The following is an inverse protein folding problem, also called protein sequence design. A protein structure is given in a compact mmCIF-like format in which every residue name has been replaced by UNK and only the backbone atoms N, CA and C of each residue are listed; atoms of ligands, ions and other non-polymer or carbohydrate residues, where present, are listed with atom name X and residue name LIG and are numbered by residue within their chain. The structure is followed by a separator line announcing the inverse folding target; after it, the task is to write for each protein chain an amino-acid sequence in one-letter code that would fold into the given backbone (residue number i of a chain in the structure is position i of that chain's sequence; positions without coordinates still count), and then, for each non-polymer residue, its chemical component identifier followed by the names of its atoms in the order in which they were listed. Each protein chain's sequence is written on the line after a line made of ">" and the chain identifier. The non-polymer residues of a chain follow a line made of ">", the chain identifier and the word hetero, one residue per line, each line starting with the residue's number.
data_IF_644192150221
#
_entry.id   IF_644192150221
#
_cell.length_a   1.000
_cell.length_b   1.000
_cell.length_c   1.000
_cell.angle_alpha   90.00
_cell.angle_beta   90.00
_cell.angle_gamma   90.00
#
_symmetry.space_group_name_H-M   'P 1'
#
loop_
_entity.id
_entity.type
_entity.pdbx_description
1 polymer ?
#
# COMPACT_ATOMS: atom_id res chain seq x y z
N UNK A 1 -42.03 -12.65 -13.68
CA UNK A 1 -43.10 -13.15 -12.72
C UNK A 1 -42.59 -13.51 -11.05
N UNK A 2 -43.55 -12.64 -10.38
CA UNK A 2 -43.61 -12.62 -9.49
C UNK A 2 -42.10 -11.91 -8.31
N UNK A 3 -42.30 -10.34 -8.04
CA UNK A 3 -43.12 -9.72 -7.14
C UNK A 3 -43.29 -10.10 -6.05
N UNK A 4 -42.89 -9.36 -4.65
CA UNK A 4 -43.74 -9.29 -3.64
C UNK A 4 -42.90 -8.63 -3.02
N UNK A 5 -43.08 -7.19 -2.79
CA UNK A 5 -43.90 -6.49 -1.60
C UNK A 5 -43.45 -6.04 -0.37
N UNK A 6 -42.71 -5.11 -0.01
CA UNK A 6 -43.68 -4.17 0.82
C UNK A 6 -44.34 -4.20 2.44
N UNK A 7 -43.96 -3.43 2.86
CA UNK A 7 -45.05 -3.31 4.35
C UNK A 7 -44.04 -2.48 5.52
N UNK A 8 -43.71 -1.33 5.71
CA UNK A 8 -44.59 -0.26 6.37
C UNK A 8 -43.92 0.42 7.39
N UNK A 9 -44.15 1.15 7.35
CA UNK A 9 -43.52 2.58 8.36
C UNK A 9 -44.19 2.48 10.06
N UNK A 10 -43.61 2.79 11.19
CA UNK A 10 -44.73 3.19 12.05
C UNK A 10 -43.34 4.43 12.95
N UNK A 11 -44.42 5.55 12.91
CA UNK A 11 -43.32 7.01 13.56
C UNK A 11 -44.14 6.17 14.82
N UNK A 12 -42.87 7.19 16.14
CA UNK A 12 -43.30 8.03 17.23
C UNK A 12 -42.40 8.40 17.45
N UNK A 13 -43.14 9.63 17.79
CA UNK A 13 -42.41 11.18 18.39
C UNK A 13 -42.24 11.16 19.95
N UNK A 14 -41.48 11.56 20.85
CA UNK A 14 -41.26 11.85 22.50
C UNK A 14 -40.67 12.48 22.09
N UNK A 15 -40.63 13.53 22.74
CA UNK A 15 -40.12 14.76 23.27
C UNK A 15 -39.81 14.87 24.73
N UNK A 16 -38.38 14.88 25.39
CA UNK A 16 -38.70 15.55 26.93
C UNK A 16 -37.04 16.06 26.96
N UNK A 17 -36.93 17.30 27.17
CA UNK A 17 -36.01 18.24 27.66
C UNK A 17 -35.71 18.36 28.79
N UNK A 18 -34.95 18.09 29.81
CA UNK A 18 -34.25 18.41 30.76
C UNK A 18 -32.86 19.11 30.97
N UNK A 19 -32.82 20.24 31.41
CA UNK A 19 -31.59 21.13 31.38
C UNK A 19 -30.66 20.63 32.64
N UNK A 20 -29.97 20.32 32.99
CA UNK A 20 -28.84 20.38 34.44
C UNK A 20 -27.37 20.59 34.19
N UNK A 21 -27.26 21.83 34.10
CA UNK A 21 -25.58 22.12 34.53
C UNK A 21 -24.96 21.45 35.84
N UNK A 22 -23.65 21.04 35.53
CA UNK A 22 -22.49 21.31 36.16
C UNK A 22 -21.24 20.88 36.10
N UNK A 23 -19.87 21.55 35.81
CA UNK A 23 -18.84 21.06 36.62
C UNK A 23 -18.12 20.18 37.56
N UNK A 24 -17.48 19.06 36.31
CA UNK A 24 -16.54 18.53 37.55
C UNK A 24 -15.39 17.69 36.72
N UNK A 25 -14.30 17.98 37.00
CA UNK A 25 -12.89 17.56 36.16
C UNK A 25 -12.65 16.05 37.41
N UNK A 26 -12.22 14.99 36.25
CA UNK A 26 -11.39 14.20 36.79
C UNK A 26 -11.03 12.88 35.47
N UNK A 27 -9.94 12.98 34.92
CA UNK A 27 -9.73 11.79 34.24
C UNK A 27 -9.79 10.35 34.06
N UNK A 28 -10.16 9.95 33.19
CA UNK A 28 -9.40 8.39 32.93
C UNK A 28 -9.95 8.16 31.65
N UNK A 29 -8.56 7.55 31.05
CA UNK A 29 -8.17 7.15 30.10
C UNK A 29 -8.95 5.67 29.46
N UNK A 30 -9.96 5.26 28.51
CA UNK A 30 -10.44 4.31 28.64
C UNK A 30 -10.57 3.84 26.57
N UNK A 31 -9.06 2.94 26.04
CA UNK A 31 -8.74 3.26 24.84
C UNK A 31 -9.59 2.09 24.39
N UNK A 32 -10.32 2.33 23.62
CA UNK A 32 -11.12 1.82 22.67
C UNK A 32 -9.94 1.81 21.38
N UNK A 33 -9.49 0.31 20.95
CA UNK A 33 -8.86 0.22 19.70
C UNK A 33 -10.63 0.98 18.37
N UNK A 34 -10.80 1.49 18.18
CA UNK A 34 -10.98 1.80 16.65
C UNK A 34 -10.17 1.34 15.65
N UNK A 35 -10.88 -0.14 15.35
CA UNK A 35 -10.78 -0.66 14.09
C UNK A 35 -10.98 0.42 12.47
N UNK A 36 -9.31 1.26 12.55
CA UNK A 36 -9.91 2.24 11.18
C UNK A 36 -9.12 1.22 10.01
N UNK A 37 -10.04 0.77 9.37
CA UNK A 37 -10.00 -0.04 8.18
C UNK A 37 -9.45 1.16 7.36
N UNK A 38 -8.18 1.96 7.03
CA UNK A 38 -7.68 2.63 6.32
C UNK A 38 -8.51 1.95 4.91
N UNK A 39 -9.12 2.33 4.09
CA UNK A 39 -9.45 2.31 2.46
C UNK A 39 -8.08 2.58 1.91
N UNK A 40 -7.05 2.22 1.34
CA UNK A 40 -5.95 1.85 1.03
C UNK A 40 -6.41 2.81 -0.49
N UNK A 41 -6.32 4.62 -0.70
CA UNK A 41 -6.55 5.23 -1.22
C UNK A 41 -5.08 5.46 -2.37
N UNK A 42 -5.46 4.20 -3.54
CA UNK A 42 -4.22 4.61 -4.90
C UNK A 42 -3.95 5.95 -4.61
N UNK A 43 -3.17 6.47 -4.64
CA UNK A 43 -2.43 7.86 -4.98
C UNK A 43 -1.79 7.79 -5.94
N UNK A 44 -2.08 8.05 -6.99
CA UNK A 44 -2.04 7.88 -8.74
C UNK A 44 -0.42 8.39 -8.78
N UNK A 45 0.45 7.65 -8.70
CA UNK A 45 1.75 8.86 -9.15
C UNK A 45 2.94 8.76 -7.95
N UNK A 46 2.48 7.97 -6.44
CA UNK A 46 3.37 8.10 -5.26
C UNK A 46 3.84 6.85 -5.19
N UNK A 47 5.12 6.71 -4.51
CA UNK A 47 5.53 5.07 -4.27
C UNK A 47 4.59 5.28 -2.78
N UNK A 48 4.33 3.86 -2.36
CA UNK A 48 3.61 3.17 -1.21
C UNK A 48 4.78 2.43 -0.39
N UNK A 49 4.72 3.17 0.85
CA UNK A 49 6.11 2.32 1.74
C UNK A 49 4.97 1.38 2.55
N UNK A 50 5.66 -0.10 2.06
CA UNK A 50 4.76 -1.19 3.41
C UNK A 50 5.28 -0.88 4.64
N UNK A 51 3.96 -0.81 5.39
CA UNK A 51 3.92 -0.47 6.90
C UNK A 51 4.85 -1.36 7.55
N UNK A 52 5.17 -1.68 8.91
CA UNK A 52 5.54 -2.41 9.52
C UNK A 52 4.53 -3.50 9.87
N UNK A 53 4.38 -4.73 10.00
CA UNK A 53 3.51 -5.25 10.60
C UNK A 53 2.29 -5.84 9.13
N UNK A 54 2.57 -4.81 7.77
CA UNK A 54 2.04 -5.28 6.89
C UNK A 54 2.46 -6.20 6.50
N UNK A 55 1.39 -6.87 5.69
CA UNK A 55 1.91 -8.59 5.38
C UNK A 55 1.51 -8.52 3.60
N UNK A 56 2.50 -8.34 2.92
CA UNK A 56 2.03 -9.01 1.62
C UNK A 56 2.47 -9.94 1.14
N UNK A 57 1.39 -10.21 0.52
CA UNK A 57 1.18 -11.39 -0.30
C UNK A 57 1.56 -11.64 -1.76
N UNK A 58 3.19 -12.22 -1.84
CA UNK A 58 4.19 -11.87 -3.25
C UNK A 58 3.01 -12.72 -4.30
N UNK A 59 2.47 -13.90 -4.08
CA UNK A 59 1.70 -14.87 -4.75
C UNK A 59 0.49 -14.77 -5.43
N UNK A 60 -0.15 -13.04 -4.74
CA UNK A 60 -1.33 -12.74 -4.87
C UNK A 60 -0.80 -12.16 -6.27
N UNK A 61 -1.56 -12.46 -7.53
CA UNK A 61 -1.45 -11.67 -9.18
C UNK A 61 -2.12 -10.34 -8.92
N UNK A 62 -1.05 -9.48 -9.36
CA UNK A 62 -1.81 -7.87 -9.43
C UNK A 62 -2.89 -7.81 -10.44
N UNK A 63 -3.00 -6.49 -10.34
CA UNK A 63 -4.39 -6.64 -11.05
C UNK A 63 -3.57 -5.26 -12.47
N UNK A 64 -3.00 -4.62 -12.09
CA UNK A 64 -1.71 -3.97 -13.13
C UNK A 64 -0.29 -4.27 -12.39
N UNK A 65 0.79 -4.02 -13.17
CA UNK A 65 1.90 -4.26 -13.28
C UNK A 65 2.54 -3.58 -11.86
N UNK A 66 3.12 -4.25 -11.11
CA UNK A 66 3.44 -3.78 -9.52
C UNK A 66 4.65 -4.06 -9.55
N UNK A 67 5.81 -2.93 -9.14
CA UNK A 67 7.18 -2.96 -9.01
C UNK A 67 7.26 -2.54 -7.78
N UNK A 68 8.20 -3.23 -6.71
CA UNK A 68 8.47 -3.67 -5.39
C UNK A 68 10.14 -3.30 -5.39
N UNK A 69 10.48 -2.03 -4.56
CA UNK A 69 12.18 -1.73 -4.36
C UNK A 69 12.39 -2.35 -2.71
N UNK A 70 13.28 -3.53 -3.07
CA UNK A 70 13.60 -4.08 -1.65
C UNK A 70 15.63 -2.52 -1.26
N UNK A 71 14.79 -2.32 0.00
CA UNK A 71 15.85 -1.35 0.08
C UNK A 71 16.05 -1.26 1.83
N UNK A 72 17.08 -0.77 2.05
CA UNK A 72 17.02 -0.11 3.80
C UNK A 72 17.93 1.12 3.42
N UNK A 73 17.39 1.88 4.83
CA UNK A 73 18.09 2.95 5.15
C UNK A 73 19.58 3.32 5.28
N UNK A 74 20.63 2.16 5.63
CA UNK A 74 21.92 2.14 5.93
C UNK A 74 22.59 1.57 4.35
N UNK A 75 22.02 1.69 2.84
CA UNK A 75 22.33 1.01 1.86
C UNK A 75 22.45 2.31 0.93
N UNK A 76 23.63 2.71 0.78
CA UNK A 76 24.09 3.77 -0.71
C UNK A 76 23.43 3.90 -1.67
N UNK A 77 24.15 2.82 -2.34
CA UNK A 77 23.19 2.13 -3.69
C UNK A 77 21.88 2.66 -3.59
N UNK A 78 20.70 2.04 -2.32
CA UNK A 78 19.05 2.16 -2.63
C UNK A 78 18.99 3.65 -2.12
N UNK A 79 19.56 4.56 -1.72
CA UNK A 79 19.75 5.92 -1.35
C UNK A 79 19.68 6.47 -2.48
N UNK A 80 20.77 6.39 -3.52
CA UNK A 80 20.91 6.86 -4.90
C UNK A 80 19.81 6.27 -5.43
N UNK A 81 19.14 5.20 -5.59
CA UNK A 81 17.72 4.85 -6.25
C UNK A 81 16.98 5.32 -6.17
N UNK A 82 16.40 5.82 -4.96
CA UNK A 82 15.27 5.95 -4.50
C UNK A 82 14.47 7.32 -5.01
N UNK A 83 15.35 8.50 -5.70
CA UNK A 83 14.80 9.41 -6.38
C UNK A 83 14.94 8.99 -7.64
N UNK A 84 15.39 8.07 -8.24
CA UNK A 84 15.10 7.48 -9.65
C UNK A 84 13.16 7.04 -9.73
N UNK A 85 13.21 5.92 -8.28
CA UNK A 85 12.10 5.09 -8.08
C UNK A 85 10.72 6.05 -8.19
N UNK A 86 11.27 7.06 -7.29
CA UNK A 86 9.56 8.19 -7.03
C UNK A 86 9.69 9.36 -8.37
N UNK A 87 10.49 9.58 -9.23
CA UNK A 87 10.63 10.04 -10.56
C UNK A 87 9.83 8.81 -11.31
N UNK A 88 9.99 8.09 -11.43
CA UNK A 88 9.23 6.75 -12.27
C UNK A 88 7.72 6.53 -11.81
N UNK A 89 7.67 6.34 -10.48
CA UNK A 89 6.41 6.47 -9.71
C UNK A 89 5.44 7.64 -9.85
N UNK A 90 6.22 8.92 -10.42
CA UNK A 90 5.13 10.18 -10.95
C UNK A 90 5.01 9.91 -12.31
N UNK A 91 5.94 9.75 -13.20
CA UNK A 91 5.64 9.15 -14.36
C UNK A 91 4.50 8.05 -15.02
N UNK A 92 4.77 6.94 -14.24
CA UNK A 92 4.03 5.57 -14.50
C UNK A 92 2.84 5.26 -13.63
N UNK A 93 2.48 6.30 -13.28
CA UNK A 93 1.90 6.26 -11.39
C UNK A 93 0.33 5.45 -11.96
N UNK A 94 -0.27 6.38 -12.70
CA UNK A 94 -1.51 5.56 -13.55
C UNK A 94 -1.66 4.02 -14.33
N UNK A 95 -0.56 3.19 -14.48
CA UNK A 95 -0.39 1.92 -14.92
C UNK A 95 0.21 1.23 -13.99
N UNK A 96 1.27 1.69 -12.69
CA UNK A 96 2.08 0.99 -12.59
C UNK A 96 2.00 1.38 -10.78
N UNK A 97 1.70 -0.05 -10.42
CA UNK A 97 2.17 0.36 -8.72
C UNK A 97 3.85 -0.14 -8.37
N UNK A 98 3.95 1.38 -7.41
CA UNK A 98 5.23 1.35 -7.04
C UNK A 98 5.18 1.07 -4.90
N UNK A 99 5.42 0.37 -4.93
CA UNK A 99 6.03 0.18 -3.30
C UNK A 99 7.67 -0.22 -3.18
N UNK A 100 7.69 0.70 -2.08
CA UNK A 100 9.06 0.54 -1.20
C UNK A 100 8.83 -0.60 0.21
N UNK A 101 9.67 -1.20 -0.10
CA UNK A 101 10.30 -2.26 1.50
C UNK A 101 11.13 -2.47 2.05
N UNK A 102 11.28 -1.66 3.27
CA UNK A 102 12.64 -1.91 4.05
C UNK A 102 12.74 -3.67 4.37
N UNK A 103 14.06 -4.00 3.98
CA UNK A 103 13.95 -5.31 4.41
C UNK A 103 14.37 -5.70 5.40
N UNK A 104 14.95 -4.64 6.71
CA UNK A 104 15.13 -4.55 7.75
C UNK A 104 13.71 -4.80 9.03
N UNK A 105 12.44 -4.27 8.45
CA UNK A 105 11.43 -4.08 8.51
C UNK A 105 10.59 -5.79 8.62
N UNK A 106 11.03 -5.82 7.47
CA UNK A 106 9.98 -7.23 6.38
C UNK A 106 10.76 -7.98 5.89
N UNK A 107 11.86 -8.48 7.33
CA UNK A 107 12.86 -9.94 6.78
C UNK A 107 12.48 -11.30 6.15
N UNK A 108 10.50 -11.32 6.86
CA UNK A 108 10.26 -12.49 6.23
C UNK A 108 10.13 -12.41 4.89
N UNK A 109 9.50 -11.76 4.30
CA UNK A 109 9.11 -11.24 2.78
C UNK A 109 10.63 -11.62 1.92
N UNK A 110 11.29 -10.56 2.38
CA UNK A 110 13.02 -10.40 1.62
C UNK A 110 13.31 -11.96 1.71
N UNK A 111 13.51 -13.00 3.12
CA UNK A 111 14.04 -14.01 3.06
C UNK A 111 13.48 -15.09 2.52
N UNK A 112 12.10 -15.11 1.81
CA UNK A 112 10.91 -15.52 0.99
C UNK A 112 11.52 -15.65 0.04
N UNK A 113 11.61 -14.19 -0.42
CA UNK A 113 12.23 -14.12 -1.89
C UNK A 113 13.74 -14.02 -2.22
N UNK A 114 14.08 -15.01 -1.22
CA UNK A 114 16.04 -14.63 -1.34
C UNK A 114 16.60 -13.50 -1.46
N UNK A 115 16.23 -12.64 -1.13
CA UNK A 115 16.98 -11.29 -1.57
C UNK A 115 17.77 -11.64 -0.83
N UNK A 116 19.55 -11.71 -1.43
CA UNK A 116 20.05 -11.50 -0.95
C UNK A 116 21.85 -10.31 -1.19
N UNK A 117 21.14 -9.33 -2.03
CA UNK A 117 21.59 -8.18 -2.01
C UNK A 117 20.66 -6.94 -2.79
N UNK A 118 21.03 -5.52 -2.37
CA UNK A 118 19.88 -4.37 -2.34
C UNK A 118 20.53 -3.50 -3.26
N UNK A 119 19.90 -2.74 -3.86
CA UNK A 119 18.46 -2.61 -4.02
C UNK A 119 18.39 -3.91 -5.03
N UNK A 120 16.98 -4.69 -4.79
CA UNK A 120 16.26 -5.92 -5.55
C UNK A 120 15.34 -5.08 -5.77
N UNK A 121 14.97 -4.68 -7.26
CA UNK A 121 13.65 -4.32 -7.50
C UNK A 121 12.88 -6.06 -8.75
N UNK A 122 11.50 -5.85 -7.64
CA UNK A 122 11.08 -7.10 -8.38
C UNK A 122 9.55 -6.78 -9.20
N UNK A 123 9.37 -7.01 -10.09
CA UNK A 123 8.00 -6.73 -11.13
C UNK A 123 7.40 -8.08 -10.87
N UNK A 124 5.96 -7.61 -10.59
CA UNK A 124 5.15 -8.38 -10.33
C UNK A 124 4.00 -8.18 -11.59
N UNK A 125 3.41 -9.28 -12.87
CA UNK A 125 2.67 -8.68 -13.98
C UNK A 125 1.67 -9.45 -13.64
N UNK A 126 0.71 -8.46 -14.20
CA UNK A 126 -0.89 -9.62 -14.27
C UNK A 126 -0.89 -10.59 -14.65
N UNK A 127 -0.13 -11.32 -15.32
CA UNK A 127 -0.20 -12.72 -16.26
C UNK A 127 0.35 -13.74 -14.66
N UNK A 128 0.80 -13.10 -13.73
CA UNK A 128 1.14 -13.89 -12.54
C UNK A 128 2.61 -14.31 -12.29
N UNK A 129 3.47 -13.90 -13.56
CA UNK A 129 4.88 -14.01 -13.58
C UNK A 129 5.52 -12.56 -13.07
N UNK A 130 6.99 -12.84 -12.83
CA UNK A 130 8.02 -12.26 -11.41
C UNK A 130 9.74 -11.99 -12.43
N UNK A 131 9.69 -11.10 -12.44
CA UNK A 131 10.96 -10.78 -12.55
C UNK A 131 11.90 -9.92 -11.62
N UNK A 132 13.34 -10.41 -11.20
CA UNK A 132 14.07 -9.60 -10.71
C UNK A 132 14.87 -8.94 -11.01
N UNK A 133 15.37 -7.81 -10.76
CA UNK A 133 16.46 -6.98 -10.79
C UNK A 133 17.28 -6.87 -9.64
N UNK A 134 18.68 -6.86 -9.92
CA UNK A 134 19.23 -6.88 -8.38
C UNK A 134 20.81 -5.76 -8.88
N UNK A 135 20.72 -4.52 -8.13
CA UNK A 135 21.66 -3.39 -7.94
C UNK A 135 21.30 -2.62 -8.59
N UNK A 136 22.10 -1.58 -8.72
CA UNK A 136 21.63 0.15 -9.00
C UNK A 136 21.21 0.34 -10.56
N UNK A 137 20.24 0.89 -10.47
CA UNK A 137 20.00 0.91 -12.14
C UNK A 137 20.02 2.69 -12.47
N UNK A 138 20.10 3.06 -13.40
CA UNK A 138 20.10 4.28 -13.71
C UNK A 138 18.67 4.69 -13.91
N UNK A 139 18.27 5.94 -14.33
CA UNK A 139 16.63 6.33 -14.74
C UNK A 139 16.17 5.75 -16.40
N UNK A 140 17.64 5.88 -17.20
CA UNK A 140 17.42 5.33 -18.57
C UNK A 140 17.27 3.69 -18.69
N UNK A 141 17.48 3.60 -18.16
CA UNK A 141 17.53 1.91 -17.61
C UNK A 141 16.33 1.05 -17.07
N UNK A 142 16.03 1.86 -15.71
CA UNK A 142 14.73 2.04 -15.18
C UNK A 142 13.32 1.68 -15.90
N UNK A 143 13.73 3.32 -16.05
CA UNK A 143 12.43 3.47 -17.25
C UNK A 143 12.40 2.36 -18.74
N UNK A 144 13.42 2.29 -19.10
CA UNK A 144 13.22 1.14 -20.68
C UNK A 144 12.70 -0.14 -20.05
N UNK A 145 12.74 -1.11 -19.24
CA UNK A 145 12.88 -1.60 -18.36
C UNK A 145 10.91 -1.78 -18.02
N UNK A 146 10.31 -0.16 -17.54
CA UNK A 146 8.80 -0.42 -17.30
C UNK A 146 8.52 -0.61 -18.48
N UNK A 147 9.07 0.41 -19.37
CA UNK A 147 8.60 0.31 -20.95
C UNK A 147 8.31 -1.13 -21.35
N UNK A 148 9.48 -1.90 -21.93
CA UNK A 148 9.08 -2.97 -22.03
C UNK A 148 8.44 -4.29 -21.15
N UNK A 149 7.89 -3.85 -19.99
CA UNK A 149 7.04 -4.63 -18.92
C UNK A 149 6.05 -4.22 -19.25
N UNK A 150 5.07 -3.21 -19.83
CA UNK A 150 3.89 -2.37 -20.19
C UNK A 150 3.78 -2.72 -21.23
N UNK A 151 4.23 -3.31 -22.52
CA UNK A 151 4.20 -3.86 -23.57
C UNK A 151 4.19 -5.13 -23.72
N UNK A 152 4.60 -6.55 -22.41
CA UNK A 152 4.46 -7.65 -22.61
C UNK A 152 2.90 -8.15 -22.32
#
# INVERSE_FOLDING_TARGET
>A
MKLHKLIIATLAAGSLAVLASCSGKSSQAESTPAETQEEVATTEGTVRVLAQGEVFDVNETPQCLTIIDFNATWCGPCQAFGPIFEEAAKKYGDKVKFISVDVDVHKDLAESLQINSIPAILFMYPDGTKDMSVGLMDSDEFCGKIDSALNK
#
